data_IF_827470340339
#
_entry.id   IF_827470340339
#
_cell.length_a   1.000
_cell.length_b   1.000
_cell.length_c   1.000
_cell.angle_alpha   90.00
_cell.angle_beta   90.00
_cell.angle_gamma   90.00
#
_symmetry.space_group_name_H-M   'P 1'
#
loop_
_entity.id
_entity.type
_entity.pdbx_description
1 polymer ?
#
# COMPACT_ATOMS: atom_id res chain seq x y z
N UNK A 1 4.28 17.99 -25.58
CA UNK A 1 2.79 18.56 -24.82
C UNK A 1 2.92 17.99 -23.39
N UNK A 2 4.10 18.16 -22.56
CA UNK A 2 4.40 17.14 -21.28
C UNK A 2 3.67 18.15 -20.40
N UNK A 3 2.37 17.14 -19.61
CA UNK A 3 1.70 17.92 -19.34
C UNK A 3 2.19 17.66 -17.89
N UNK A 4 2.71 19.20 -17.09
CA UNK A 4 2.94 19.18 -15.93
C UNK A 4 1.96 18.62 -15.20
N UNK A 5 2.03 17.28 -14.21
CA UNK A 5 1.20 17.03 -13.15
C UNK A 5 1.39 17.54 -11.74
N UNK A 6 0.16 18.45 -12.07
CA UNK A 6 0.56 19.11 -10.61
C UNK A 6 0.20 17.83 -9.45
N UNK A 7 1.16 18.14 -8.93
CA UNK A 7 0.56 16.81 -7.60
C UNK A 7 -0.34 17.40 -6.65
N UNK A 8 -1.15 17.65 -6.36
CA UNK A 8 -2.04 18.39 -5.29
C UNK A 8 -2.36 17.28 -3.96
N UNK A 9 -2.52 17.58 -2.49
CA UNK A 9 -3.25 16.82 -1.73
C UNK A 9 -4.06 15.95 -2.12
N UNK A 10 -4.88 16.56 -2.59
CA UNK A 10 -6.10 15.74 -3.23
C UNK A 10 -5.80 14.35 -3.72
N UNK A 11 -4.58 14.67 -4.96
CA UNK A 11 -4.29 13.70 -5.69
C UNK A 11 -3.76 12.44 -4.98
N UNK A 12 -2.80 13.06 -3.96
CA UNK A 12 -2.05 12.34 -2.83
C UNK A 12 -2.91 11.42 -1.87
N UNK A 13 -4.10 11.75 -1.95
CA UNK A 13 -4.49 11.09 -0.64
C UNK A 13 -6.01 10.31 -1.70
N UNK A 14 -6.11 10.75 -2.71
CA UNK A 14 -7.14 9.51 -3.56
C UNK A 14 -5.83 8.29 -3.66
N UNK A 15 -4.44 8.85 -4.74
CA UNK A 15 -3.43 7.62 -4.30
C UNK A 15 -3.50 6.73 -3.67
N UNK A 16 -3.70 7.08 -2.32
CA UNK A 16 -2.81 6.60 -1.10
C UNK A 16 -4.47 5.86 -0.60
N UNK A 17 -5.63 6.12 -0.80
CA UNK A 17 -6.78 5.49 -1.00
C UNK A 17 -7.07 4.42 -2.15
N UNK A 18 -6.21 4.63 -3.53
CA UNK A 18 -5.86 3.52 -3.91
C UNK A 18 -4.80 2.45 -3.35
N UNK A 19 -3.82 3.36 -3.08
CA UNK A 19 -3.03 2.03 -2.45
C UNK A 19 -3.51 1.06 -1.32
N UNK A 20 -4.01 1.56 -0.62
CA UNK A 20 -5.19 1.03 0.83
C UNK A 20 -5.73 -0.17 -0.13
N UNK A 21 -6.65 -0.05 -0.93
CA UNK A 21 -7.62 -0.71 -1.42
C UNK A 21 -7.17 -1.76 -2.22
N UNK A 22 -6.27 -1.60 -3.08
CA UNK A 22 -4.76 -2.81 -3.45
C UNK A 22 -4.57 -3.68 -2.33
N UNK A 23 -3.73 -3.41 -1.09
CA UNK A 23 -3.47 -3.46 -0.12
C UNK A 23 -4.52 -4.56 0.39
N UNK A 24 -5.45 -4.16 0.71
CA UNK A 24 -6.96 -5.30 1.34
C UNK A 24 -6.97 -6.47 0.41
N UNK A 25 -7.05 -6.20 -1.10
CA UNK A 25 -7.40 -6.97 -2.28
C UNK A 25 -5.75 -8.30 -2.20
N UNK A 26 -4.67 -7.61 -1.54
CA UNK A 26 -3.56 -8.67 -1.52
C UNK A 26 -3.50 -9.32 -0.01
N UNK A 27 -3.77 -8.66 0.92
CA UNK A 27 -4.73 -9.48 2.40
C UNK A 27 -5.67 -10.35 2.02
N UNK A 28 -6.54 -10.25 1.43
CA UNK A 28 -7.23 -11.53 0.87
C UNK A 28 -7.13 -12.78 0.19
N UNK A 29 -6.47 -11.92 -0.92
CA UNK A 29 -5.24 -13.36 -1.25
C UNK A 29 -4.66 -13.86 -0.91
N UNK A 30 -3.57 -13.78 0.09
CA UNK A 30 -3.22 -14.43 0.93
C UNK A 30 -3.28 -14.72 1.94
N UNK A 31 -4.42 -14.58 2.57
CA UNK A 31 -5.67 -15.86 3.35
C UNK A 31 -6.34 -17.05 2.10
N UNK A 32 -6.96 -16.66 1.05
CA UNK A 32 -6.95 -17.43 -0.16
C UNK A 32 -6.29 -18.64 -0.44
N UNK A 33 -4.76 -17.95 -0.64
CA UNK A 33 -3.93 -18.81 -0.68
C UNK A 33 -3.42 -19.85 0.51
N UNK A 34 -3.72 -19.40 1.72
CA UNK A 34 -3.44 -20.04 2.82
C UNK A 34 -4.92 -21.36 3.25
N UNK A 35 -5.77 -20.95 2.83
CA UNK A 35 -6.76 -21.79 2.66
C UNK A 35 -6.68 -22.88 1.84
N UNK A 36 -6.16 -22.35 0.98
CA UNK A 36 -5.79 -23.84 -0.49
C UNK A 36 -4.81 -24.81 0.03
N UNK A 37 -3.72 -24.40 0.48
CA UNK A 37 -2.79 -25.24 1.56
C UNK A 37 -3.19 -25.97 2.46
N UNK A 38 -4.74 -26.12 2.97
CA UNK A 38 -4.77 -26.60 4.10
C UNK A 38 -6.09 -27.61 3.53
N UNK A 39 -5.93 -28.19 2.25
CA UNK A 39 -6.93 -28.62 1.76
C UNK A 39 -6.02 -29.73 0.93
N UNK A 40 -5.44 -30.79 2.14
CA UNK A 40 -4.74 -32.10 1.77
C UNK A 40 -5.30 -32.84 0.94
N UNK A 41 -6.51 -32.79 0.62
CA UNK A 41 -7.18 -34.16 -0.16
C UNK A 41 -7.04 -33.91 -1.62
N UNK A 42 -6.52 -32.46 -2.22
CA UNK A 42 -6.58 -32.67 -3.83
C UNK A 42 -5.16 -33.05 -4.29
N UNK A 43 -4.32 -33.96 -3.76
CA UNK A 43 -3.56 -35.04 -4.73
C UNK A 43 -3.56 -36.68 -4.49
N UNK A 44 -3.95 -36.91 -3.45
CA UNK A 44 -4.32 -38.54 -3.20
C UNK A 44 -2.34 -38.78 -3.02
N UNK A 45 -2.86 -39.72 -2.50
CA UNK A 45 -2.04 -41.41 -2.45
C UNK A 45 -0.66 -41.12 -3.72
N UNK A 46 -0.68 -40.89 -4.89
CA UNK A 46 -0.01 -41.42 -5.81
C UNK A 46 0.31 -39.68 -6.03
N UNK A 47 -0.24 -38.79 -5.94
CA UNK A 47 0.54 -37.03 -6.04
C UNK A 47 1.32 -37.15 -5.16
N UNK A 48 1.20 -37.27 -3.81
CA UNK A 48 1.97 -37.15 -2.75
C UNK A 48 3.78 -38.18 -2.80
N UNK A 49 3.66 -39.01 -3.61
CA UNK A 49 4.41 -40.44 -3.38
C UNK A 49 5.43 -39.62 -4.57
N UNK A 50 5.25 -38.45 -5.48
CA UNK A 50 5.76 -38.26 -6.99
C UNK A 50 6.44 -36.53 -6.49
N UNK A 51 6.16 -35.96 -4.81
CA UNK A 51 6.62 -34.60 -4.45
C UNK A 51 5.92 -33.43 -5.62
N UNK A 52 4.42 -33.61 -6.10
CA UNK A 52 3.61 -32.41 -6.66
C UNK A 52 3.25 -32.03 -5.70
N UNK A 53 2.84 -32.56 -4.42
CA UNK A 53 1.78 -31.88 -3.24
C UNK A 53 3.06 -30.86 -3.08
N UNK A 54 4.32 -31.58 -2.90
CA UNK A 54 5.67 -30.46 -2.06
C UNK A 54 5.93 -29.19 -2.80
N UNK A 55 5.93 -29.33 -4.02
CA UNK A 55 6.03 -28.43 -5.10
C UNK A 55 5.07 -26.89 -5.47
N UNK A 56 3.64 -27.80 -5.57
CA UNK A 56 2.21 -27.01 -5.27
C UNK A 56 2.30 -25.96 -3.90
N UNK A 57 2.54 -26.43 -2.98
CA UNK A 57 2.99 -25.72 -1.37
C UNK A 57 3.92 -25.04 -1.38
N UNK A 58 4.92 -24.90 -2.18
CA UNK A 58 6.15 -24.30 -1.83
C UNK A 58 5.60 -23.18 -3.36
N UNK A 59 5.40 -23.49 -4.27
CA UNK A 59 4.74 -23.02 -5.08
C UNK A 59 3.63 -21.66 -4.04
N UNK A 60 2.70 -21.82 -3.31
CA UNK A 60 1.49 -21.35 -2.98
C UNK A 60 2.04 -20.59 -1.95
N UNK A 61 3.03 -21.20 -1.14
CA UNK A 61 3.91 -20.49 0.16
C UNK A 61 4.65 -19.52 -0.57
N UNK A 62 5.24 -19.09 -1.46
CA UNK A 62 5.75 -18.16 -2.40
C UNK A 62 4.89 -17.18 -3.29
N UNK A 63 3.58 -17.33 -3.35
CA UNK A 63 2.80 -16.57 -4.03
C UNK A 63 1.95 -15.83 -2.59
N UNK A 64 1.99 -16.56 -1.53
CA UNK A 64 1.75 -15.99 -0.40
C UNK A 64 2.57 -14.74 -0.03
N UNK A 65 3.62 -15.08 0.51
CA UNK A 65 4.55 -14.09 0.70
C UNK A 65 4.77 -12.90 -0.21
N UNK A 66 4.76 -13.53 -1.32
CA UNK A 66 4.73 -11.99 -2.44
C UNK A 66 3.19 -11.02 -2.21
N UNK A 67 2.33 -12.14 -2.14
CA UNK A 67 1.14 -10.96 -1.46
C UNK A 67 0.87 -10.24 -0.72
N UNK A 68 1.45 -10.66 0.40
CA UNK A 68 2.24 -9.98 1.95
C UNK A 68 2.90 -9.00 1.68
N UNK A 69 3.92 -9.02 0.81
CA UNK A 69 4.89 -7.82 0.45
C UNK A 69 4.38 -6.90 -0.34
N UNK A 70 3.47 -7.25 -0.86
CA UNK A 70 3.04 -6.34 -2.00
C UNK A 70 2.06 -5.31 -1.14
N UNK A 71 1.26 -6.11 -0.35
CA UNK A 71 0.13 -5.46 0.96
C UNK A 71 1.05 -4.35 1.47
N UNK A 72 2.16 -5.00 1.99
CA UNK A 72 2.93 -4.09 2.82
C UNK A 72 3.79 -2.89 2.32
N UNK A 73 4.03 -3.07 1.45
CA UNK A 73 4.80 -1.81 0.32
C UNK A 73 3.50 -0.79 -0.08
N UNK A 74 2.71 -0.91 -0.44
CA UNK A 74 1.32 0.11 -1.15
C UNK A 74 0.89 0.31 0.85
N UNK A 75 0.76 -0.02 2.02
CA UNK A 75 0.45 0.55 3.51
C UNK A 75 1.88 1.67 3.34
N UNK A 76 3.07 1.25 3.39
CA UNK A 76 4.43 2.33 3.42
C UNK A 76 3.71 3.10 2.36
N UNK A 77 3.39 3.05 1.28
CA UNK A 77 2.96 3.62 0.06
C UNK A 77 2.72 5.20 0.52
N UNK A 78 1.46 4.55 1.26
CA UNK A 78 0.00 5.29 1.70
C UNK A 78 0.44 5.93 2.79
N UNK A 79 0.98 5.91 3.86
CA UNK A 79 1.66 6.21 5.07
C UNK A 79 2.38 7.65 4.55
N UNK A 80 3.70 7.74 3.64
CA UNK A 80 4.45 8.32 3.34
C UNK A 80 3.95 9.29 2.19
N UNK A 81 2.54 9.03 1.15
CA UNK A 81 1.90 9.90 0.88
C UNK A 81 0.89 10.75 1.70
N UNK A 82 0.87 10.14 2.76
CA UNK A 82 0.03 11.26 4.30
C UNK A 82 1.08 11.63 5.11
N UNK A 83 2.00 11.44 4.93
CA UNK A 83 2.98 12.42 5.85
C UNK A 83 3.50 13.33 4.79
N UNK A 84 3.31 13.09 3.27
CA UNK A 84 3.59 14.09 2.42
C UNK A 84 2.61 15.21 2.43
N UNK A 85 1.17 15.09 2.72
CA UNK A 85 0.39 16.09 2.87
C UNK A 85 0.36 16.61 4.19
N UNK A 86 0.49 16.03 5.23
CA UNK A 86 0.97 16.89 6.40
C UNK A 86 1.72 17.75 6.30
N UNK A 87 3.15 17.43 5.61
CA UNK A 87 3.91 18.71 5.71
C UNK A 87 3.68 19.64 4.57
N UNK A 88 2.54 19.02 3.74
CA UNK A 88 2.31 20.15 2.86
C UNK A 88 1.33 21.45 4.01
N UNK A 89 0.38 20.84 4.74
CA UNK A 89 -0.61 21.61 5.50
C UNK A 89 0.28 22.43 6.63
N UNK A 90 1.42 21.57 7.28
CA UNK A 90 2.44 22.36 7.89
C UNK A 90 2.92 23.48 7.56
N UNK A 91 3.67 23.41 6.31
CA UNK A 91 4.29 24.39 5.51
C UNK A 91 3.17 25.86 5.01
N UNK A 92 2.09 25.32 4.44
CA UNK A 92 1.17 26.27 4.42
C UNK A 92 0.96 27.24 5.57
N UNK A 93 0.47 26.55 7.01
CA UNK A 93 0.21 27.01 8.15
C UNK A 93 1.79 28.26 8.58
N UNK A 94 2.91 27.39 8.80
CA UNK A 94 3.63 28.38 8.76
C UNK A 94 3.95 29.44 8.35
N UNK A 95 3.75 29.19 6.68
CA UNK A 95 3.70 30.65 5.47
C UNK A 95 2.52 31.82 6.25
N UNK A 96 1.44 31.32 6.09
CA UNK A 96 0.05 31.94 6.81
C UNK A 96 0.64 32.90 7.64
N UNK A 97 0.76 32.18 9.02
CA UNK A 97 1.55 32.55 10.17
C UNK A 97 2.63 34.32 10.05
N UNK A 98 3.62 33.64 9.46
CA UNK A 98 4.60 34.50 9.30
C UNK A 98 3.76 35.70 8.33
N UNK A 99 3.05 35.76 7.63
CA UNK A 99 2.42 36.60 6.11
C UNK A 99 1.59 37.13 7.16
N UNK A 100 0.93 36.79 8.40
CA UNK A 100 -0.08 37.60 9.29
C UNK A 100 0.82 38.68 9.87
N UNK A 101 1.68 37.87 10.92
CA UNK A 101 2.97 38.72 11.63
C UNK A 101 3.71 39.87 10.82
N UNK A 102 4.15 39.55 9.91
CA UNK A 102 4.62 40.87 8.61
C UNK A 102 3.23 41.90 8.60
N UNK A 103 2.38 41.38 8.20
CA UNK A 103 1.18 42.08 7.74
C UNK A 103 0.87 43.00 9.03
N UNK A 104 0.78 42.75 10.38
CA UNK A 104 0.45 42.97 11.69
C UNK A 104 2.23 44.39 12.00
N UNK A 105 3.02 44.03 11.68
CA UNK A 105 4.21 44.95 11.97
C UNK A 105 4.01 46.38 10.84
N UNK A 106 3.59 45.99 9.59
CA UNK A 106 2.88 46.84 8.77
C UNK A 106 2.16 48.02 8.82
N UNK A 107 1.03 47.52 9.73
CA UNK A 107 0.09 48.00 9.86
C UNK A 107 0.05 48.96 11.21
N UNK A 108 1.32 49.12 11.99
CA UNK A 108 1.61 49.92 12.79
C UNK A 108 2.42 50.70 12.87
#
# INVERSE_FOLDING_TARGET
MGGQLQVTPGTLSGHGGGCESLADKFGQLAQLLEQARTDDQCFGPVGNAIGISDRYFETLQGCQETARKARQFLMETKQALEDTIKDYDETERKIIEVLNKAGEGLAG
#
